data_IF_879276098267
#
_entry.id   IF_879276098267
#
_cell.length_a   1.000
_cell.length_b   1.000
_cell.length_c   1.000
_cell.angle_alpha   90.00
_cell.angle_beta   90.00
_cell.angle_gamma   90.00
#
_symmetry.space_group_name_H-M   'P 1'
#
loop_
_entity.id
_entity.type
_entity.pdbx_description
1 polymer ?
#
# COMPACT_ATOMS: atom_id res chain seq x y z
N UNK A 1 -22.16 -12.77 -7.99
CA UNK A 1 -20.68 -12.53 -7.66
C UNK A 1 -20.35 -11.85 -6.16
N UNK A 2 -20.06 -12.73 -5.65
CA UNK A 2 -19.85 -12.14 -4.19
C UNK A 2 -18.95 -11.12 -4.22
N UNK A 3 -19.14 -10.12 -3.32
CA UNK A 3 -18.48 -8.73 -3.56
C UNK A 3 -17.14 -8.84 -2.63
N UNK A 4 -16.55 -9.36 -2.25
CA UNK A 4 -15.03 -9.77 -1.44
C UNK A 4 -13.65 -9.86 -2.51
N UNK A 5 -14.02 -9.98 -3.79
CA UNK A 5 -12.60 -10.62 -4.51
C UNK A 5 -12.26 -9.48 -5.47
N UNK A 6 -12.02 -8.12 -4.40
CA UNK A 6 -11.51 -7.01 -5.92
C UNK A 6 -10.15 -7.40 -5.89
N UNK A 7 -9.68 -7.57 -7.54
CA UNK A 7 -8.21 -7.67 -7.96
C UNK A 7 -7.40 -6.26 -7.24
N UNK A 8 -6.19 -6.69 -7.54
CA UNK A 8 -5.34 -5.55 -6.97
C UNK A 8 -5.27 -5.07 -8.36
N UNK A 9 -4.92 -5.84 -9.50
CA UNK A 9 -4.61 -5.24 -10.93
C UNK A 9 -5.59 -3.93 -11.18
N UNK A 10 -7.47 -4.25 -10.66
CA UNK A 10 -8.63 -3.45 -10.82
C UNK A 10 -8.38 -2.44 -9.69
N UNK A 11 -7.74 -2.23 -8.85
CA UNK A 11 -8.13 -1.73 -7.84
C UNK A 11 -6.64 -0.51 -7.62
N UNK A 12 -5.79 -1.11 -8.24
CA UNK A 12 -3.92 -0.53 -8.84
C UNK A 12 -3.90 0.26 -9.91
N UNK A 13 -4.73 0.75 -10.68
CA UNK A 13 -5.05 0.68 -12.51
C UNK A 13 -3.68 1.84 -12.81
N UNK A 14 -3.86 3.14 -11.64
CA UNK A 14 -2.51 3.94 -12.22
C UNK A 14 -1.55 3.75 -12.30
N UNK A 15 0.00 4.12 -13.38
CA UNK A 15 0.81 3.87 -13.32
C UNK A 15 1.60 3.65 -12.14
N UNK A 16 1.44 4.55 -11.22
CA UNK A 16 1.87 4.81 -10.07
C UNK A 16 2.27 3.74 -9.22
N UNK A 17 1.84 2.93 -9.05
CA UNK A 17 1.30 2.11 -8.50
C UNK A 17 2.04 0.46 -8.81
N UNK A 18 2.79 0.24 -10.00
CA UNK A 18 3.26 -0.48 -10.89
C UNK A 18 3.67 -1.30 -10.08
N UNK A 19 4.80 -0.58 -9.72
CA UNK A 19 5.82 -1.03 -8.10
C UNK A 19 5.05 -2.22 -7.41
N UNK A 20 4.05 -1.49 -6.83
CA UNK A 20 3.06 -2.21 -5.60
C UNK A 20 2.71 -3.66 -6.31
N UNK A 21 2.13 -3.32 -7.08
CA UNK A 21 1.73 -4.16 -8.09
C UNK A 21 2.66 -5.51 -8.51
N UNK A 22 3.32 -4.78 -9.35
CA UNK A 22 4.56 -6.19 -9.38
C UNK A 22 5.02 -7.09 -8.06
N UNK A 23 5.37 -6.28 -6.85
CA UNK A 23 5.69 -6.75 -5.60
C UNK A 23 4.49 -7.75 -4.96
N UNK A 24 2.93 -7.48 -5.17
CA UNK A 24 2.12 -8.52 -4.70
C UNK A 24 1.93 -9.65 -5.68
N UNK A 25 2.22 -9.24 -6.80
CA UNK A 25 2.63 -10.88 -7.90
C UNK A 25 3.52 -11.46 -7.64
N UNK A 26 4.49 -11.10 -7.31
CA UNK A 26 6.09 -11.98 -6.73
C UNK A 26 5.51 -12.68 -5.43
N UNK A 27 5.05 -11.93 -4.47
CA UNK A 27 4.42 -12.61 -3.24
C UNK A 27 2.88 -13.37 -3.48
N UNK A 28 2.88 -13.71 -4.53
CA UNK A 28 1.18 -14.49 -4.86
C UNK A 28 0.04 -13.43 -4.42
N UNK A 29 0.15 -12.55 -4.06
CA UNK A 29 -1.30 -11.95 -3.53
C UNK A 29 -1.82 -11.19 -4.36
N UNK A 30 -3.11 -11.76 -4.81
CA UNK A 30 -4.14 -11.10 -5.93
C UNK A 30 -5.17 -10.13 -5.58
N UNK A 31 -5.59 -10.28 -4.46
CA UNK A 31 -6.88 -9.91 -4.33
C UNK A 31 -6.78 -8.96 -2.90
N UNK A 32 -7.29 -7.71 -2.59
CA UNK A 32 -7.19 -6.89 -1.88
C UNK A 32 -7.45 -7.46 -0.32
N UNK A 33 -8.17 -8.32 -0.44
CA UNK A 33 -8.13 -8.66 1.10
C UNK A 33 -7.41 -9.18 1.64
N UNK A 34 -6.22 -9.91 0.96
CA UNK A 34 -5.17 -10.61 1.20
C UNK A 34 -3.94 -9.41 1.51
N UNK A 35 -4.19 -8.48 1.39
CA UNK A 35 -3.65 -7.40 1.94
C UNK A 35 -3.25 -7.13 2.95
N UNK A 36 -2.27 -7.61 4.27
CA UNK A 36 -2.34 -7.46 5.43
C UNK A 36 -1.49 -6.14 5.78
N UNK A 37 -1.28 -5.92 7.36
CA UNK A 37 0.31 -5.00 7.65
C UNK A 37 1.29 -5.66 7.81
N UNK A 38 1.79 -6.79 7.54
CA UNK A 38 2.93 -7.05 7.72
C UNK A 38 3.77 -7.02 5.62
N UNK A 39 2.35 -7.24 4.84
CA UNK A 39 2.89 -6.91 3.38
C UNK A 39 3.09 -5.46 2.88
N UNK A 40 2.48 -5.07 3.81
CA UNK A 40 2.70 -3.28 3.88
C UNK A 40 4.11 -2.57 4.35
N UNK A 41 4.23 -3.58 5.28
CA UNK A 41 5.62 -2.88 5.92
C UNK A 41 6.99 -3.79 5.50
N UNK A 42 6.51 -4.60 4.60
CA UNK A 42 7.73 -6.07 3.94
C UNK A 42 7.86 -4.47 2.62
N UNK A 43 6.50 -4.00 1.80
CA UNK A 43 7.15 -3.46 0.38
C UNK A 43 7.60 -2.15 0.79
N UNK A 44 7.28 -1.58 2.12
CA UNK A 44 8.17 -0.44 2.74
C UNK A 44 9.83 -0.45 2.48
N UNK A 45 10.25 -1.40 2.74
CA UNK A 45 11.53 -1.80 2.64
C UNK A 45 12.03 -1.86 0.97
N UNK A 46 11.49 -2.26 0.37
CA UNK A 46 11.54 -2.48 -0.79
C UNK A 46 12.55 -1.06 -1.38
N UNK A 47 13.83 -1.51 -2.44
CA UNK A 47 14.45 -0.77 -2.98
C UNK A 47 13.75 0.57 -3.90
N UNK A 48 14.11 1.62 -3.78
CA UNK A 48 13.21 2.69 -4.45
C UNK A 48 11.92 2.90 -3.75
N UNK A 49 11.06 2.63 -3.08
CA UNK A 49 9.88 2.97 -2.08
C UNK A 49 10.47 3.98 -1.31
N UNK A 50 9.37 5.00 -1.24
CA UNK A 50 10.10 5.87 -0.09
C UNK A 50 8.54 5.93 0.30
N UNK A 51 8.46 7.42 1.07
CA UNK A 51 7.72 7.84 1.67
C UNK A 51 6.19 8.45 1.25
N UNK A 52 6.78 8.79 0.07
CA UNK A 52 5.62 9.30 -1.18
C UNK A 52 5.03 8.16 -1.93
N UNK A 53 5.45 7.00 -2.22
CA UNK A 53 4.87 5.93 -2.58
C UNK A 53 4.18 5.12 -1.70
N UNK A 54 4.67 5.07 -0.31
CA UNK A 54 3.69 4.40 0.78
C UNK A 54 2.39 4.99 0.76
N UNK A 55 2.75 6.50 0.97
CA UNK A 55 1.91 7.44 1.40
C UNK A 55 0.11 7.06 0.21
N UNK A 56 0.79 7.10 -0.81
CA UNK A 56 -0.10 6.76 -2.14
C UNK A 56 -0.89 5.63 -2.17
N UNK A 57 -0.21 4.28 -1.90
CA UNK A 57 -0.84 3.11 -1.64
C UNK A 57 -1.87 3.43 -0.24
N UNK A 58 -1.56 3.81 1.31
CA UNK A 58 -1.80 3.87 2.13
C UNK A 58 -3.24 4.76 1.96
N UNK A 59 -3.54 6.15 0.84
CA UNK A 59 -4.12 6.65 0.69
C UNK A 59 -5.18 5.66 -0.29
N UNK A 60 -5.27 4.76 -1.34
CA UNK A 60 -5.73 3.91 -2.08
C UNK A 60 -6.18 3.12 -1.03
N UNK A 61 -5.85 2.27 -0.19
CA UNK A 61 -6.19 1.53 0.47
C UNK A 61 -7.25 1.96 1.99
N UNK A 62 -7.37 2.98 2.04
CA UNK A 62 -8.05 3.61 3.17
C UNK A 62 -9.48 4.39 2.78
N UNK A 63 -9.29 4.46 1.34
CA UNK A 63 -10.27 4.96 0.30
C UNK A 63 -11.25 6.40 0.79
N UNK A 64 -12.28 7.37 0.66
CA UNK A 64 -12.46 8.19 0.66
C UNK A 64 -12.20 9.27 2.05
N UNK A 65 -12.25 7.81 2.93
CA UNK A 65 -11.84 8.87 4.58
C UNK A 65 -10.71 8.18 4.86
N UNK A 66 -9.49 8.24 4.04
CA UNK A 66 -8.01 7.68 4.61
C UNK A 66 -7.10 9.64 5.14
N UNK A 67 -8.14 10.46 4.60
CA UNK A 67 -7.44 11.59 5.02
C UNK A 67 -7.66 11.97 7.13
N UNK A 68 -8.02 11.47 7.45
CA UNK A 68 -8.21 11.36 9.00
C UNK A 68 -7.21 10.80 9.62
N UNK A 69 -6.34 9.93 9.15
CA UNK A 69 -5.20 9.72 9.89
C UNK A 69 -3.84 9.90 10.29
N UNK A 70 -3.08 11.04 9.16
CA UNK A 70 -1.89 11.29 9.08
C UNK A 70 -1.53 12.18 10.43
N UNK A 71 -2.60 12.79 11.05
CA UNK A 71 -2.37 13.45 12.46
C UNK A 71 -1.64 12.75 13.32
N UNK A 72 -1.49 11.18 13.39
CA UNK A 72 -0.89 9.89 14.53
C UNK A 72 0.41 9.52 14.15
N UNK A 73 0.82 9.58 12.70
CA UNK A 73 2.34 8.83 12.48
C UNK A 73 3.16 10.21 13.18
N UNK A 74 3.84 9.85 14.02
CA UNK A 74 4.86 10.49 14.18
C UNK A 74 6.37 10.47 13.91
N UNK A 75 6.48 11.47 12.89
CA UNK A 75 7.38 11.07 11.96
C UNK A 75 9.03 11.92 12.44
N UNK A 76 8.44 12.07 13.78
CA UNK A 76 10.19 12.63 14.99
C UNK A 76 10.60 11.16 15.16
N UNK A 77 10.56 9.94 14.80
CA UNK A 77 11.06 8.95 15.09
C UNK A 77 12.12 8.26 13.78
N UNK A 78 12.24 8.62 12.80
CA UNK A 78 12.67 8.41 11.74
C UNK A 78 14.33 8.85 11.15
N UNK A 79 14.49 10.01 12.26
CA UNK A 79 16.05 10.47 12.53
C UNK A 79 16.76 9.88 14.02
N UNK A 80 16.78 8.53 13.77
CA UNK A 80 18.35 7.98 14.59
C UNK A 80 19.15 8.16 13.66
N UNK A 81 20.12 9.46 13.78
CA UNK A 81 21.60 9.17 12.91
C UNK A 81 22.26 10.55 14.25
#
# INVERSE_FOLDING_TARGET
MQKGDILISEAFLEPKFILFKAYCEEQQIFYLKDINRELIEQFAEVKGIGGVKMAAIIERLAGPVGNLQIELLDISQLKKK
#
